data_IF_035355047037
#
_entry.id   IF_035355047037
#
_cell.length_a   1.000
_cell.length_b   1.000
_cell.length_c   1.000
_cell.angle_alpha   90.00
_cell.angle_beta   90.00
_cell.angle_gamma   90.00
#
_symmetry.space_group_name_H-M   'P 1'
#
loop_
_entity.id
_entity.type
_entity.pdbx_description
1 polymer ?
#
# COMPACT_ATOMS: atom_id res chain seq x y z
N UNK A 1 -23.77 5.84 -8.22
CA UNK A 1 -22.42 4.69 -8.71
C UNK A 1 -23.25 3.78 -9.08
N UNK A 2 -22.88 2.63 -9.54
CA UNK A 2 -23.35 1.38 -9.88
C UNK A 2 -23.08 0.38 -9.10
N UNK A 3 -23.40 -0.98 -9.12
CA UNK A 3 -22.98 -2.15 -8.25
C UNK A 3 -21.63 -2.08 -8.85
N UNK A 4 -21.03 -2.54 -9.94
CA UNK A 4 -19.79 -2.34 -10.06
C UNK A 4 -18.48 -2.18 -10.20
N UNK A 5 -18.94 -0.25 -9.70
CA UNK A 5 -18.08 0.59 -9.36
C UNK A 5 -18.10 0.25 -7.81
N UNK A 6 -18.68 -0.16 -7.19
CA UNK A 6 -18.40 -0.91 -5.66
C UNK A 6 -17.99 -2.01 -4.97
N UNK A 7 -18.15 -3.02 -6.00
CA UNK A 7 -17.43 -4.13 -5.97
C UNK A 7 -16.02 -4.18 -6.47
N UNK A 8 -15.89 -3.38 -7.27
CA UNK A 8 -14.29 -2.74 -7.71
C UNK A 8 -13.44 -2.10 -6.58
N UNK A 9 -13.96 -1.17 -6.33
CA UNK A 9 -13.89 -0.74 -5.09
C UNK A 9 -13.42 -1.39 -3.79
N UNK A 10 -14.08 -2.47 -3.25
CA UNK A 10 -13.81 -3.42 -2.70
C UNK A 10 -13.08 -4.39 -2.53
N UNK A 11 -12.66 -4.91 -4.10
CA UNK A 11 -11.56 -5.34 -4.41
C UNK A 11 -10.33 -4.78 -4.08
N UNK A 12 -10.07 -3.75 -4.41
CA UNK A 12 -9.02 -2.93 -4.51
C UNK A 12 -8.79 -2.62 -3.31
N UNK A 13 -9.60 -2.04 -2.06
CA UNK A 13 -9.49 -2.48 -0.56
C UNK A 13 -9.26 -3.26 -0.23
N UNK A 14 -9.64 -4.58 0.09
CA UNK A 14 -9.04 -5.94 -0.03
C UNK A 14 -7.85 -6.34 -0.22
N UNK A 15 -7.12 -5.64 -1.48
CA UNK A 15 -6.50 -5.99 -1.81
C UNK A 15 -5.23 -5.47 -1.26
N UNK A 16 -5.59 -4.21 -1.16
CA UNK A 16 -4.60 -3.20 0.17
C UNK A 16 -3.96 -3.82 1.53
N UNK A 17 -5.06 -3.89 1.79
CA UNK A 17 -5.38 -4.95 3.25
C UNK A 17 -4.40 -5.87 3.20
N UNK A 18 -4.63 -6.80 2.58
CA UNK A 18 -3.78 -8.41 2.70
C UNK A 18 -2.68 -7.86 2.08
N UNK A 19 -1.94 -6.90 1.18
CA UNK A 19 -0.71 -6.15 1.01
C UNK A 19 0.03 -5.90 2.28
N UNK A 20 -0.88 -4.95 2.81
CA UNK A 20 -0.68 -4.29 4.78
C UNK A 20 -0.44 -5.37 5.76
N UNK A 21 -1.03 -6.65 5.88
CA UNK A 21 -0.99 -7.50 6.27
C UNK A 21 0.45 -8.49 6.09
N UNK A 22 0.18 -8.87 4.70
CA UNK A 22 1.22 -9.41 4.09
C UNK A 22 2.70 -8.74 4.58
N UNK A 23 2.88 -7.20 4.10
CA UNK A 23 4.08 -6.87 4.71
C UNK A 23 4.49 -6.62 6.09
N UNK A 24 3.37 -6.26 7.16
CA UNK A 24 2.99 -6.61 8.16
C UNK A 24 4.27 -7.94 8.73
N UNK A 25 3.20 -8.74 8.53
CA UNK A 25 3.95 -10.33 8.21
C UNK A 25 5.70 -10.63 8.11
N UNK A 26 5.86 -9.83 6.81
CA UNK A 26 7.37 -9.68 6.55
C UNK A 26 8.05 -8.63 7.07
N UNK A 27 7.80 -7.76 7.97
CA UNK A 27 8.82 -7.57 8.89
C UNK A 27 8.86 -8.32 10.10
N UNK A 28 8.12 -9.72 10.39
CA UNK A 28 8.76 -10.39 11.29
C UNK A 28 9.59 -11.79 10.56
N UNK A 29 9.35 -11.73 9.33
CA UNK A 29 9.79 -13.03 8.89
C UNK A 29 11.74 -12.90 7.73
N UNK A 30 11.48 -11.39 7.85
CA UNK A 30 12.94 -10.98 7.09
C UNK A 30 13.94 -10.27 7.53
N UNK A 31 15.34 -10.25 7.23
CA UNK A 31 16.21 -9.60 7.61
C UNK A 31 17.16 -8.91 6.79
N UNK A 32 17.28 -7.42 7.67
CA UNK A 32 18.02 -6.60 7.10
C UNK A 32 17.14 -5.45 6.12
N UNK A 33 17.42 -5.21 5.02
CA UNK A 33 16.81 -3.92 4.44
C UNK A 33 15.45 -4.34 4.01
N UNK A 34 15.10 -5.61 3.52
CA UNK A 34 14.05 -6.03 3.16
C UNK A 34 12.46 -6.13 4.30
N UNK A 35 13.50 -6.21 5.44
CA UNK A 35 12.89 -6.02 6.99
C UNK A 35 12.12 -4.62 7.03
N UNK A 36 12.87 -3.64 6.96
CA UNK A 36 12.59 -2.15 6.87
C UNK A 36 11.58 -1.74 5.58
N UNK A 37 11.94 -1.82 4.93
CA UNK A 37 11.19 -1.87 3.53
C UNK A 37 9.31 -2.42 3.63
N UNK A 38 9.37 -3.58 3.82
CA UNK A 38 7.64 -3.81 4.97
C UNK A 38 7.31 -3.68 5.76
N UNK A 39 8.26 -3.10 6.49
CA UNK A 39 8.12 -2.05 7.77
C UNK A 39 7.07 -1.04 7.41
N UNK A 40 8.17 0.00 6.95
CA UNK A 40 7.85 1.58 6.62
C UNK A 40 6.72 1.36 5.91
N UNK A 41 6.45 0.22 4.70
CA UNK A 41 5.06 0.33 3.49
C UNK A 41 4.03 -0.42 4.52
N UNK A 42 3.73 -1.02 5.37
CA UNK A 42 3.00 -1.41 6.28
C UNK A 42 2.63 -0.12 7.10
N UNK A 43 3.67 0.29 7.69
CA UNK A 43 3.01 1.82 8.74
C UNK A 43 2.77 2.78 7.67
N UNK A 44 3.05 2.85 6.32
CA UNK A 44 2.48 3.72 5.35
C UNK A 44 1.11 3.82 5.31
N UNK A 45 1.06 2.20 4.97
CA UNK A 45 -0.11 2.12 4.30
C UNK A 45 -1.52 2.23 5.37
N UNK A 46 -0.78 1.46 6.78
CA UNK A 46 -1.66 2.01 7.99
C UNK A 46 -1.84 3.53 7.90
N UNK A 47 -1.10 4.56 7.94
CA UNK A 47 -1.49 5.84 8.26
C UNK A 47 -2.33 6.56 6.92
N UNK A 48 -2.13 6.01 5.48
CA UNK A 48 -3.13 6.15 4.32
C UNK A 48 -4.48 5.89 4.83
N UNK A 49 -4.81 4.78 5.19
CA UNK A 49 -6.13 3.76 5.89
C UNK A 49 -6.69 4.85 6.59
N UNK A 50 -5.98 5.40 7.97
CA UNK A 50 -6.37 6.17 9.06
C UNK A 50 -6.78 7.32 8.62
N UNK A 51 -6.16 7.85 7.38
CA UNK A 51 -6.07 9.69 6.84
C UNK A 51 -7.51 9.39 6.22
N UNK A 52 -7.77 8.38 5.24
CA UNK A 52 -8.63 8.03 4.55
C UNK A 52 -9.96 8.33 5.47
N UNK A 53 -9.83 7.83 6.45
CA UNK A 53 -11.14 7.39 7.88
C UNK A 53 -11.68 8.43 8.32
N UNK A 54 -10.55 9.95 8.55
CA UNK A 54 -10.76 10.58 8.59
C UNK A 54 -10.87 12.13 7.79
N UNK A 55 -10.51 11.73 6.73
CA UNK A 55 -10.96 12.76 5.37
C UNK A 55 -9.96 13.76 5.05
N UNK A 56 -8.75 13.11 5.98
CA UNK A 56 -7.62 13.81 5.76
C UNK A 56 -6.91 13.64 4.44
N UNK A 57 -7.55 13.85 3.61
CA UNK A 57 -7.05 13.30 2.06
C UNK A 57 -5.00 14.28 1.90
N UNK A 58 -4.97 15.40 2.07
CA UNK A 58 -3.73 16.01 2.45
C UNK A 58 -2.57 15.12 2.33
N UNK A 59 -3.15 14.54 3.92
CA UNK A 59 -2.08 13.40 4.60
C UNK A 59 -2.22 12.18 4.34
N UNK A 60 -3.53 11.91 3.75
CA UNK A 60 -3.00 10.42 2.63
C UNK A 60 -2.24 10.47 1.50
N UNK A 61 -2.57 11.61 0.79
CA UNK A 61 -1.52 11.63 -0.36
C UNK A 61 -0.11 12.28 -0.03
N UNK A 62 -0.20 12.46 0.75
CA UNK A 62 1.82 12.84 1.50
C UNK A 62 2.62 11.50 1.95
N UNK A 63 0.95 10.67 2.32
CA UNK A 63 1.59 9.27 3.09
C UNK A 63 2.18 8.15 1.83
N UNK A 64 0.97 8.42 0.97
CA UNK A 64 1.16 7.85 -0.49
C UNK A 64 2.46 8.31 -1.42
N UNK A 65 2.96 9.42 -1.29
CA UNK A 65 3.76 9.69 -2.01
C UNK A 65 5.08 9.53 -1.78
N UNK A 66 5.13 9.12 -0.08
CA UNK A 66 6.33 8.24 0.52
C UNK A 66 6.32 7.08 0.29
N UNK A 67 5.14 6.27 0.33
CA UNK A 67 4.89 4.70 0.07
C UNK A 67 5.47 4.33 -1.16
N UNK A 68 5.27 5.09 -2.44
CA UNK A 68 5.74 4.94 -3.70
C UNK A 68 7.25 4.02 -3.48
N UNK A 69 8.22 5.33 -3.18
CA UNK A 69 9.85 4.72 -3.23
C UNK A 69 9.80 3.53 -2.79
N UNK A 70 9.39 3.32 -1.20
CA UNK A 70 9.35 2.34 -0.55
C UNK A 70 8.75 1.30 -1.49
N UNK A 71 7.54 1.26 -1.90
CA UNK A 71 7.11 0.25 -2.37
C UNK A 71 7.86 0.00 -3.61
N UNK A 72 8.35 0.71 -4.45
CA UNK A 72 9.21 0.45 -5.29
C UNK A 72 10.72 -0.31 -5.18
N UNK A 73 11.06 -0.30 -3.70
CA UNK A 73 12.16 -0.54 -3.00
C UNK A 73 11.98 -2.40 -2.90
N UNK A 74 10.68 -2.38 -1.92
CA UNK A 74 10.61 -3.45 -1.91
C UNK A 74 10.84 -4.48 -2.98
N UNK A 75 9.67 -3.81 -4.12
CA UNK A 75 9.15 -4.35 -5.26
C UNK A 75 10.41 -5.03 -6.01
N UNK A 76 11.80 -3.99 -5.56
CA UNK A 76 13.25 -4.78 -6.16
C UNK A 76 13.61 -5.79 -5.86
N UNK A 77 13.62 -5.26 -4.10
CA UNK A 77 14.46 -6.52 -3.32
C UNK A 77 13.69 -7.54 -3.04
N UNK A 78 12.41 -7.96 -3.44
CA UNK A 78 11.29 -8.98 -3.44
C UNK A 78 11.84 -10.29 -4.83
N UNK A 79 11.76 -11.61 -4.58
CA UNK A 79 11.47 -12.16 -5.50
C UNK A 79 10.27 -13.36 -6.32
N UNK A 80 10.09 -13.10 -7.17
CA UNK A 80 9.07 -14.31 -7.59
C UNK A 80 7.58 -13.73 -7.15
N UNK A 81 6.89 -14.46 -7.08
CA UNK A 81 5.22 -13.90 -6.90
C UNK A 81 5.29 -13.07 -5.24
N UNK A 82 6.29 -13.19 -4.89
CA UNK A 82 6.00 -12.20 -3.06
C UNK A 82 6.05 -10.69 -3.97
N UNK A 83 6.39 -9.95 -4.79
CA UNK A 83 6.58 -9.13 -5.73
C UNK A 83 5.09 -8.40 -5.19
N UNK A 84 3.98 -9.57 -5.77
CA UNK A 84 2.22 -8.74 -6.18
C UNK A 84 2.23 -7.83 -5.13
N UNK A 85 2.60 -8.21 -3.73
CA UNK A 85 1.80 -7.37 -2.47
C UNK A 85 2.90 -5.88 -2.55
N UNK A 86 4.02 -6.20 -2.96
CA UNK A 86 4.87 -4.49 -3.27
C UNK A 86 4.12 -3.81 -4.24
N UNK A 87 4.02 -4.74 -5.56
CA UNK A 87 3.63 -4.32 -6.71
C UNK A 87 1.77 -3.38 -6.23
N UNK A 88 0.85 -3.87 -5.48
CA UNK A 88 -0.13 -3.57 -5.23
C UNK A 88 0.12 -1.98 -4.12
N UNK A 89 0.98 -2.49 -3.36
CA UNK A 89 1.24 -0.76 -2.75
C UNK A 89 1.95 -0.03 -3.60
N UNK A 90 2.47 -0.33 -4.05
CA UNK A 90 2.90 0.76 -5.35
C UNK A 90 1.79 1.42 -6.21
N UNK A 91 0.60 0.81 -6.56
CA UNK A 91 -0.14 1.35 -7.50
C UNK A 91 -1.29 1.75 -6.96
N UNK A 92 -1.66 1.57 -5.50
CA UNK A 92 -2.43 2.60 -4.48
C UNK A 92 -2.01 3.49 -4.48
N UNK A 93 -0.68 3.62 -4.24
CA UNK A 93 0.17 5.01 -4.02
C UNK A 93 0.20 5.97 -5.11
N UNK A 94 0.53 5.19 -6.57
CA UNK A 94 0.77 5.84 -7.07
C UNK A 94 -1.24 6.48 -7.71
N UNK A 95 -2.24 5.59 -7.54
CA UNK A 95 -3.65 6.42 -8.14
C UNK A 95 -3.88 7.36 -7.03
N UNK A 96 -3.49 7.45 -5.49
CA UNK A 96 -3.79 8.11 -4.51
C UNK A 96 -3.09 9.81 -4.76
N UNK A 97 -1.85 9.57 -5.37
CA UNK A 97 -0.92 10.58 -5.49
C UNK A 97 -1.14 11.13 -6.78
N UNK A 98 -1.45 11.12 -7.83
CA UNK A 98 -2.30 11.36 -9.04
C UNK A 98 -3.99 11.46 -9.23
N UNK A 99 -4.83 11.07 -8.02
CA UNK A 99 -6.09 11.35 -7.60
C UNK A 99 -6.84 10.39 -8.58
N UNK A 100 -6.55 9.26 -8.66
CA UNK A 100 -7.25 8.38 -9.26
C UNK A 100 -8.51 7.36 -7.94
N UNK A 101 -7.88 7.68 -7.28
CA UNK A 101 -8.61 7.14 -5.81
C UNK A 101 -9.55 8.12 -5.12
N UNK A 102 -10.12 9.63 -5.32
CA UNK A 102 -10.39 10.16 -4.72
C UNK A 102 -11.55 10.95 -5.70
#
# INVERSE_FOLDING_TARGET
MTLFNLLFGLVIAMGVFCAFLWSGLQTWRQRGGLRIAHGVAALLTLAIMAALGVEAFSLGRICAALLAPVALVALWLERGWNRAFPAMQLAFALALVFGWAL
#
